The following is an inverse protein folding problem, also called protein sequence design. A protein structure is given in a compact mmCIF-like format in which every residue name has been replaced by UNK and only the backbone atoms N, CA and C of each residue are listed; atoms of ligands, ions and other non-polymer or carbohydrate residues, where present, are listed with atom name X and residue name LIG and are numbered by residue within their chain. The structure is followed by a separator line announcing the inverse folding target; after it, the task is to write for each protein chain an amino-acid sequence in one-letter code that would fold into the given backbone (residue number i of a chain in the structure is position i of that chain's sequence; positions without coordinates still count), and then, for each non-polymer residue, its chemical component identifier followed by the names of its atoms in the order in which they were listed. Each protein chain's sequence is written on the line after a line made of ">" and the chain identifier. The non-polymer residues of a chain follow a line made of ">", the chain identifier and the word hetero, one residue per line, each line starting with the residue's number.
data_IF_094238386879
#
_entry.id   IF_094238386879
#
_cell.length_a   1.000
_cell.length_b   1.000
_cell.length_c   1.000
_cell.angle_alpha   90.00
_cell.angle_beta   90.00
_cell.angle_gamma   90.00
#
_symmetry.space_group_name_H-M   'P 1'
#
loop_
_entity.id
_entity.type
_entity.pdbx_description
1 polymer ?
#
# COMPACT_ATOMS: atom_id res chain seq x y z
N UNK A 1 35.04 60.65 39.24
CA UNK A 1 35.94 59.80 39.32
C UNK A 1 35.89 58.63 40.05
N UNK A 2 35.41 57.28 39.49
CA UNK A 2 35.38 56.71 38.35
C UNK A 2 35.12 55.20 38.52
N UNK A 3 34.26 54.99 37.29
CA UNK A 3 33.59 53.83 37.55
C UNK A 3 34.48 52.42 37.87
N UNK A 4 33.71 51.36 38.18
CA UNK A 4 33.31 49.83 37.73
C UNK A 4 32.17 48.90 37.83
N UNK A 5 30.73 49.07 37.31
CA UNK A 5 30.72 48.14 35.98
C UNK A 5 30.59 46.94 37.05
N UNK A 6 28.79 46.35 37.29
CA UNK A 6 28.15 45.83 36.90
C UNK A 6 28.05 44.67 35.36
N UNK A 7 28.61 43.39 36.02
CA UNK A 7 28.51 42.31 34.97
C UNK A 7 27.63 41.56 35.21
N UNK A 8 27.25 41.87 34.08
CA UNK A 8 25.52 40.81 33.89
C UNK A 8 25.88 39.80 33.30
N UNK A 9 26.35 38.51 33.45
CA UNK A 9 26.45 37.48 32.28
C UNK A 9 24.85 36.95 32.08
N UNK A 10 24.54 37.30 30.79
CA UNK A 10 23.29 36.64 30.20
C UNK A 10 23.72 35.72 29.47
N UNK A 11 23.45 34.20 29.92
CA UNK A 11 24.24 33.18 29.10
C UNK A 11 22.59 32.88 28.37
N UNK A 12 22.67 33.45 26.83
CA UNK A 12 21.93 32.92 25.60
C UNK A 12 22.10 31.63 25.44
N UNK A 13 21.40 31.09 26.19
CA UNK A 13 21.33 29.81 25.68
C UNK A 13 20.87 29.22 23.71
N UNK A 14 21.42 29.48 23.04
CA UNK A 14 21.42 28.78 22.21
C UNK A 14 20.58 27.47 22.08
N UNK A 15 19.39 27.31 21.85
CA UNK A 15 18.09 26.46 21.43
C UNK A 15 18.50 25.93 19.77
N UNK A 16 19.45 24.59 20.10
CA UNK A 16 19.88 24.31 18.81
C UNK A 16 18.77 23.68 18.84
N UNK A 17 17.75 23.73 17.54
CA UNK A 17 16.86 23.36 16.61
C UNK A 17 16.84 21.94 15.91
N UNK A 18 17.48 21.07 16.83
CA UNK A 18 17.24 19.69 16.32
C UNK A 18 16.47 19.60 15.04
N UNK A 19 16.79 19.74 13.76
CA UNK A 19 16.49 19.41 12.43
C UNK A 19 15.66 17.94 12.60
N UNK A 20 15.30 17.57 13.83
CA UNK A 20 15.08 16.00 13.88
C UNK A 20 13.64 15.53 12.26
N UNK A 21 14.43 14.67 12.02
CA UNK A 21 13.35 13.75 11.15
C UNK A 21 11.92 13.52 11.97
N UNK A 22 10.98 14.55 11.51
CA UNK A 22 9.55 14.47 12.62
C UNK A 22 8.56 13.26 11.72
N UNK A 23 9.12 12.36 12.77
CA UNK A 23 7.93 11.03 12.29
C UNK A 23 6.36 11.82 12.32
N UNK A 24 5.52 11.23 11.74
CA UNK A 24 3.78 11.65 11.28
C UNK A 24 3.30 11.00 13.54
N UNK A 25 2.69 11.95 13.72
CA UNK A 25 1.99 11.76 15.16
C UNK A 25 1.16 10.45 14.81
N UNK A 26 1.09 9.92 16.29
CA UNK A 26 0.30 8.32 15.86
C UNK A 26 -1.16 8.61 15.48
N UNK A 27 -1.61 9.56 15.49
CA UNK A 27 -2.93 10.70 15.08
C UNK A 27 -3.54 10.92 13.61
N UNK A 28 -2.19 11.19 13.14
CA UNK A 28 -2.29 11.19 11.66
C UNK A 28 -2.05 10.07 11.10
N UNK A 29 -1.16 9.14 11.54
CA UNK A 29 -0.99 7.55 11.33
C UNK A 29 -2.55 6.55 11.20
N UNK A 30 -3.48 7.14 11.99
CA UNK A 30 -4.34 6.40 12.42
C UNK A 30 -5.23 6.81 10.91
N UNK A 31 -5.58 8.34 10.64
CA UNK A 31 -6.25 9.04 9.94
C UNK A 31 -5.48 8.32 8.20
N UNK A 32 -4.14 7.80 7.99
CA UNK A 32 -4.18 7.41 7.06
C UNK A 32 -4.98 6.26 6.99
N UNK A 33 -4.56 5.18 8.03
CA UNK A 33 -4.71 4.14 7.41
C UNK A 33 -5.95 3.89 7.25
N UNK A 34 -7.02 5.01 8.52
CA UNK A 34 -8.83 5.15 7.86
C UNK A 34 -8.96 5.39 6.49
N UNK A 35 -8.21 6.72 5.81
CA UNK A 35 -8.63 6.95 4.32
C UNK A 35 -8.03 6.02 3.71
N UNK A 36 -7.22 5.24 4.11
CA UNK A 36 -7.03 3.85 2.74
C UNK A 36 -7.96 2.59 2.97
N UNK A 37 -8.80 2.79 4.53
CA UNK A 37 -10.16 1.92 4.44
C UNK A 37 -11.16 2.26 3.34
N UNK A 38 -11.13 3.97 3.17
CA UNK A 38 -12.30 4.41 2.39
C UNK A 38 -11.83 4.33 0.78
N UNK A 39 -10.56 4.53 0.67
CA UNK A 39 -10.28 4.53 -0.61
C UNK A 39 -10.32 2.75 -1.41
N UNK A 40 -10.44 2.20 -0.45
CA UNK A 40 -10.84 0.41 -0.75
C UNK A 40 -11.65 0.90 -0.73
N UNK A 41 -12.78 0.91 -0.38
CA UNK A 41 -14.46 1.40 -0.65
C UNK A 41 -14.67 2.16 -1.53
N UNK A 42 -14.34 2.75 -2.27
CA UNK A 42 -14.11 3.73 -3.19
C UNK A 42 -15.28 4.88 -2.49
N UNK A 43 -14.70 5.00 -1.24
CA UNK A 43 -15.45 6.60 -0.81
C UNK A 43 -14.36 7.42 -0.87
N UNK A 44 -14.17 8.39 -2.08
CA UNK A 44 -13.41 9.16 -2.27
C UNK A 44 -13.74 10.40 -1.72
N UNK A 45 -14.66 11.06 -1.07
CA UNK A 45 -14.90 12.21 -0.39
C UNK A 45 -14.91 12.15 0.89
N UNK A 46 -15.04 11.49 1.49
CA UNK A 46 -14.70 10.35 2.98
C UNK A 46 -13.20 10.35 3.27
N UNK A 47 -12.85 9.29 2.08
CA UNK A 47 -10.94 9.75 1.96
C UNK A 47 -10.51 10.72 2.12
N UNK A 48 -10.90 11.88 1.09
CA UNK A 48 -10.54 13.64 0.95
C UNK A 48 -10.63 14.03 2.28
N UNK A 49 -11.72 14.68 2.46
CA UNK A 49 -12.03 14.85 3.95
C UNK A 49 -10.91 14.37 5.50
N UNK A 50 -10.66 13.03 5.24
CA UNK A 50 -9.83 12.44 6.48
C UNK A 50 -8.47 12.83 6.05
N UNK A 51 -8.20 13.15 4.37
CA UNK A 51 -6.35 13.62 4.64
C UNK A 51 -5.48 14.94 4.47
N UNK A 52 -7.13 15.74 4.28
CA UNK A 52 -7.06 16.98 4.04
C UNK A 52 -6.56 17.88 5.19
N UNK A 53 -7.11 17.68 6.56
CA UNK A 53 -6.34 18.21 7.76
C UNK A 53 -4.47 17.88 7.90
N UNK A 54 -4.75 16.50 7.41
CA UNK A 54 -3.55 15.68 7.75
C UNK A 54 -2.11 16.61 6.76
N UNK A 55 -2.80 16.68 5.54
CA UNK A 55 -1.87 16.73 4.49
C UNK A 55 -1.89 18.61 4.85
N UNK A 56 -2.32 19.71 5.02
CA UNK A 56 -2.00 20.76 5.87
C UNK A 56 -1.87 21.07 6.95
N UNK A 57 -1.61 20.44 8.23
CA UNK A 57 -1.01 20.08 9.25
C UNK A 57 0.84 20.15 9.05
N UNK A 58 1.03 19.15 7.71
CA UNK A 58 2.12 18.44 7.72
C UNK A 58 2.92 18.46 6.52
N UNK A 59 2.34 20.23 5.94
CA UNK A 59 2.77 20.09 4.48
C UNK A 59 4.68 20.34 4.21
N UNK A 60 5.31 19.99 5.06
CA UNK A 60 7.03 20.23 4.84
C UNK A 60 7.33 18.84 5.54
N UNK A 61 6.86 17.63 5.73
CA UNK A 61 6.92 16.58 6.42
C UNK A 61 7.16 15.34 5.51
N UNK A 62 8.21 14.60 4.63
CA UNK A 62 8.55 14.03 3.18
C UNK A 62 7.28 12.69 4.02
N UNK A 63 7.04 12.40 5.54
CA UNK A 63 5.97 10.99 5.60
C UNK A 63 4.43 11.28 5.37
N UNK A 64 4.39 12.72 4.53
CA UNK A 64 3.01 12.88 4.16
C UNK A 64 2.98 11.99 2.51
N UNK A 65 3.75 11.85 2.11
CA UNK A 65 4.16 11.16 0.50
C UNK A 65 2.48 9.94 0.54
N UNK A 66 2.28 9.32 1.63
CA UNK A 66 1.58 8.39 1.31
C UNK A 66 0.06 9.21 1.11
N UNK A 67 -0.07 9.93 1.74
CA UNK A 67 -1.34 10.65 1.77
C UNK A 67 -1.67 11.40 0.72
N UNK A 68 -0.41 12.26 0.27
CA UNK A 68 -0.97 12.87 -0.67
C UNK A 68 -1.25 11.99 -2.54
N UNK A 69 -0.24 10.46 -2.65
CA UNK A 69 -0.83 9.78 -3.28
C UNK A 69 -2.31 8.89 -3.24
N UNK A 70 -2.77 9.09 -1.74
CA UNK A 70 -4.47 8.42 -2.08
C UNK A 70 -5.42 9.18 -2.10
N UNK A 71 -4.89 11.25 -1.64
CA UNK A 71 -5.87 12.15 -2.12
C UNK A 71 -5.71 12.12 -3.72
N UNK A 72 -4.44 12.00 -4.43
CA UNK A 72 -4.80 12.29 -5.84
C UNK A 72 -5.13 10.73 -6.20
N UNK A 73 -5.18 9.93 -6.15
CA UNK A 73 -5.80 8.62 -6.60
C UNK A 73 -7.40 9.16 -6.07
N UNK A 74 -8.10 9.54 -5.23
CA UNK A 74 -9.23 10.03 -5.59
C UNK A 74 -10.07 11.03 -5.94
N UNK A 75 -8.62 12.15 -6.37
CA UNK A 75 -9.23 13.54 -6.82
C UNK A 75 -9.46 12.56 -8.57
N UNK A 76 -8.26 11.76 -9.04
CA UNK A 76 -8.42 11.07 -10.50
C UNK A 76 -9.42 10.32 -10.90
N UNK A 77 -10.04 9.96 -9.51
CA UNK A 77 -11.72 9.10 -9.52
C UNK A 77 -12.84 9.62 -9.59
N UNK A 78 -12.70 10.80 -8.96
CA UNK A 78 -13.53 12.23 -9.10
C UNK A 78 -13.42 13.16 -10.04
N UNK A 79 -12.81 12.54 -11.34
CA UNK A 79 -12.47 13.58 -12.62
C UNK A 79 -12.07 14.72 -12.23
N UNK A 80 -11.46 14.84 -10.55
CA UNK A 80 -10.11 16.03 -10.91
C UNK A 80 -8.77 16.22 -10.68
N UNK A 81 -8.66 15.88 -12.42
CA UNK A 81 -7.24 15.51 -13.45
C UNK A 81 -6.35 15.88 -12.38
N UNK A 82 -6.21 17.53 -12.42
CA UNK A 82 -5.85 18.74 -12.09
C UNK A 82 -5.01 18.54 -10.82
N UNK A 83 -6.02 18.34 -9.89
CA UNK A 83 -6.00 18.20 -8.25
C UNK A 83 -4.75 16.55 -7.96
N UNK A 84 -5.46 16.22 -8.75
CA UNK A 84 -5.21 14.21 -8.70
C UNK A 84 -3.86 14.69 -8.70
N UNK A 85 -3.14 14.92 -10.09
CA UNK A 85 -1.60 14.96 -10.71
C UNK A 85 -0.75 16.15 -9.72
N UNK A 86 -1.21 16.68 -9.55
CA UNK A 86 -0.72 17.72 -8.56
C UNK A 86 -0.10 17.30 -7.40
N UNK A 87 -1.11 16.31 -6.49
CA UNK A 87 -0.90 15.43 -5.65
C UNK A 87 -0.06 14.18 -5.91
N UNK A 88 0.36 13.47 -6.77
CA UNK A 88 0.96 12.63 -7.58
C UNK A 88 2.27 13.46 -7.40
N UNK A 89 2.18 14.58 -8.38
CA UNK A 89 3.67 15.23 -8.44
C UNK A 89 4.46 15.58 -7.32
N UNK A 90 3.54 15.91 -6.23
CA UNK A 90 4.33 16.28 -5.18
C UNK A 90 4.80 15.21 -4.16
N UNK A 91 3.78 14.21 -4.06
CA UNK A 91 3.82 12.77 -3.28
C UNK A 91 5.73 12.13 -4.24
N UNK A 92 5.12 12.32 -5.21
CA UNK A 92 6.60 11.86 -6.39
C UNK A 92 8.16 12.02 -5.74
N UNK A 93 8.16 13.78 -5.59
CA UNK A 93 9.23 14.38 -5.05
C UNK A 93 9.64 14.15 -3.70
N UNK A 94 8.73 13.88 -2.58
CA UNK A 94 8.88 13.88 -1.58
C UNK A 94 9.19 11.99 -0.76
N UNK A 95 8.37 11.13 -1.37
CA UNK A 95 7.93 10.26 -1.13
C UNK A 95 9.64 9.45 -1.07
N UNK A 96 10.27 8.79 0.16
CA UNK A 96 11.71 8.24 0.47
C UNK A 96 11.62 6.73 0.18
N UNK A 97 9.92 6.20 0.01
CA UNK A 97 10.84 4.76 -0.46
C UNK A 97 9.56 4.51 -1.50
N UNK A 98 10.84 3.51 -2.14
CA UNK A 98 11.31 3.39 -3.51
C UNK A 98 9.41 2.75 -3.90
N UNK A 99 9.42 1.61 -3.27
CA UNK A 99 8.36 1.39 -3.82
C UNK A 99 7.03 1.85 -3.92
N UNK A 100 6.43 3.11 -2.68
CA UNK A 100 5.94 3.98 -2.95
C UNK A 100 5.56 4.74 -4.62
N UNK A 101 7.35 4.81 -4.12
CA UNK A 101 7.87 6.20 -5.77
C UNK A 101 7.29 5.40 -6.95
N UNK A 102 7.33 3.94 -7.28
CA UNK A 102 6.85 3.68 -8.37
C UNK A 102 5.43 3.28 -8.05
N UNK A 103 4.33 3.26 -7.45
CA UNK A 103 3.09 3.28 -7.34
C UNK A 103 2.74 4.90 -8.13
N UNK A 104 3.11 5.59 -7.45
CA UNK A 104 3.02 7.54 -7.81
C UNK A 104 3.48 7.19 -9.40
N UNK A 105 4.64 6.85 -9.72
CA UNK A 105 5.09 6.77 -10.91
C UNK A 105 4.14 5.94 -12.05
N UNK A 106 3.87 4.83 -12.05
CA UNK A 106 2.69 4.09 -12.48
C UNK A 106 0.81 4.96 -12.63
N UNK A 107 0.70 6.16 -11.96
CA UNK A 107 -0.09 6.67 -11.59
C UNK A 107 -0.38 7.55 -12.47
N UNK A 108 1.23 8.55 -12.21
CA UNK A 108 1.57 9.11 -13.33
C UNK A 108 1.59 9.17 -14.95
N UNK A 109 2.23 7.71 -14.91
CA UNK A 109 1.99 7.08 -16.33
C UNK A 109 0.70 6.87 -16.79
N UNK A 110 -0.10 6.40 -16.44
CA UNK A 110 -1.66 6.36 -16.28
C UNK A 110 -2.43 7.41 -17.12
N UNK A 111 -1.84 8.59 -16.40
CA UNK A 111 -2.51 9.69 -16.51
C UNK A 111 -1.84 10.70 -18.20
N UNK A 112 -0.50 10.39 -18.37
CA UNK A 112 0.18 10.53 -19.65
C UNK A 112 0.07 9.64 -20.76
N UNK A 113 -0.53 8.22 -20.37
CA UNK A 113 -0.86 7.18 -21.39
C UNK A 113 -2.32 7.98 -21.68
N UNK A 114 -3.69 8.37 -20.70
CA UNK A 114 -4.55 9.04 -21.24
C UNK A 114 -4.87 10.31 -21.78
N UNK A 115 -3.54 10.84 -21.66
CA UNK A 115 -3.25 11.75 -22.53
C UNK A 115 -2.66 12.16 -23.76
N UNK A 116 -2.36 10.86 -23.93
CA UNK A 116 -1.77 10.96 -24.85
C UNK A 116 -0.32 10.89 -25.23
N UNK A 117 0.52 11.30 -24.37
CA UNK A 117 2.15 11.34 -24.01
C UNK A 117 2.87 9.79 -24.09
N UNK A 118 2.49 8.99 -24.91
CA UNK A 118 3.05 7.81 -24.79
C UNK A 118 4.51 7.54 -24.22
N UNK A 119 5.32 8.56 -25.04
CA UNK A 119 7.24 8.52 -25.42
C UNK A 119 6.72 8.75 -23.08
N UNK A 120 6.16 9.67 -22.55
CA UNK A 120 6.53 10.45 -21.38
C UNK A 120 5.83 8.85 -20.14
N UNK A 121 4.83 8.10 -20.66
CA UNK A 121 3.87 7.18 -20.37
C UNK A 121 4.87 5.75 -19.70
N UNK A 122 5.74 5.48 -21.02
CA UNK A 122 6.91 4.05 -21.00
C UNK A 122 7.88 4.99 -20.39
N UNK A 123 8.43 6.12 -19.93
CA UNK A 123 9.45 6.08 -19.23
C UNK A 123 9.34 6.02 -18.08
N UNK A 124 7.88 6.37 -17.18
CA UNK A 124 7.16 6.39 -15.83
C UNK A 124 7.38 4.88 -15.92
N UNK A 125 6.45 4.17 -16.32
CA UNK A 125 6.41 2.26 -16.57
C UNK A 125 7.51 1.72 -16.33
N UNK A 126 8.21 2.08 -17.11
CA UNK A 126 10.48 1.69 -17.10
C UNK A 126 10.79 1.52 -15.79
N UNK A 127 10.46 2.87 -15.66
CA UNK A 127 11.24 3.43 -14.11
C UNK A 127 10.52 2.49 -12.34
N UNK A 128 9.05 2.48 -13.15
CA UNK A 128 8.42 2.05 -11.61
C UNK A 128 9.02 0.26 -11.85
N UNK A 129 8.93 -0.45 -12.90
CA UNK A 129 8.26 -1.92 -13.10
C UNK A 129 9.25 -2.57 -12.23
N UNK A 130 11.00 -2.25 -11.72
CA UNK A 130 11.74 -2.91 -11.17
C UNK A 130 11.34 -3.03 -9.51
N UNK A 131 10.60 -2.05 -9.16
CA UNK A 131 10.25 -2.20 -7.56
C UNK A 131 8.88 -2.79 -7.47
N UNK A 132 8.28 -2.73 -8.32
CA UNK A 132 6.87 -3.67 -8.20
C UNK A 132 6.95 -4.74 -8.01
N UNK A 133 5.68 -5.12 -7.18
CA UNK A 133 6.02 -7.08 -6.59
C UNK A 133 5.25 -7.69 -7.84
N UNK A 134 6.05 -9.05 -7.79
CA UNK A 134 5.55 -9.90 -9.33
C UNK A 134 4.40 -10.74 -8.88
N UNK A 135 3.62 -9.77 -8.66
CA UNK A 135 2.23 -10.18 -9.00
C UNK A 135 0.78 -9.06 -9.10
N UNK A 136 -0.10 -9.21 -9.82
CA UNK A 136 -0.95 -8.53 -10.10
C UNK A 136 -1.20 -7.38 -9.35
N UNK A 137 -1.34 -5.99 -9.10
CA UNK A 137 -2.07 -5.37 -10.67
C UNK A 137 -0.58 -5.41 -11.77
N UNK A 138 0.88 -5.75 -11.26
CA UNK A 138 2.13 -5.67 -12.19
C UNK A 138 1.80 -5.92 -13.89
N UNK A 139 0.70 -7.08 -13.72
CA UNK A 139 0.81 -7.62 -15.43
C UNK A 139 0.08 -6.64 -16.13
N UNK A 140 -1.25 -5.82 -15.29
CA UNK A 140 -1.63 -4.88 -15.83
C UNK A 140 -0.65 -3.24 -16.57
N UNK A 141 0.29 -3.30 -15.54
CA UNK A 141 1.50 -2.25 -15.85
C UNK A 141 2.34 -2.72 -16.98
N UNK A 142 2.08 -3.99 -17.20
CA UNK A 142 3.33 -4.29 -18.19
C UNK A 142 2.41 -4.01 -19.58
N UNK A 143 1.33 -4.57 -19.26
CA UNK A 143 0.45 -4.22 -20.70
C UNK A 143 0.35 -3.06 -21.15
N UNK A 144 0.25 -2.32 -20.17
CA UNK A 144 -0.08 -0.49 -20.50
C UNK A 144 1.62 -0.44 -20.83
N UNK A 145 2.48 -0.69 -20.66
CA UNK A 145 3.71 -0.24 -21.12
C UNK A 145 4.17 -0.68 -22.60
N UNK A 146 4.19 -2.27 -22.89
CA UNK A 146 3.54 -2.80 -24.19
C UNK A 146 2.95 -1.77 -25.18
N UNK A 147 1.77 -1.31 -24.64
CA UNK A 147 1.00 -0.34 -25.56
C UNK A 147 1.65 1.02 -25.92
N UNK A 148 2.36 1.24 -24.51
CA UNK A 148 2.92 2.55 -24.71
C UNK A 148 4.27 2.56 -26.07
N UNK A 149 4.67 1.11 -25.65
CA UNK A 149 5.84 1.31 -26.79
C UNK A 149 5.05 1.09 -28.35
N UNK A 150 4.22 0.57 -27.90
CA UNK A 150 3.43 0.43 -30.16
C UNK A 150 3.08 1.81 -30.22
N UNK A 151 2.55 2.66 -29.53
CA UNK A 151 2.12 3.99 -29.93
C UNK A 151 3.29 4.55 -30.14
N UNK A 152 4.25 4.50 -29.48
CA UNK A 152 5.31 5.01 -29.80
C UNK A 152 6.46 4.58 -31.20
N UNK A 153 5.57 3.37 -31.62
CA UNK A 153 6.39 2.67 -32.82
C UNK A 153 7.61 1.55 -32.73
N UNK A 154 7.65 1.59 -31.24
CA UNK A 154 9.13 0.42 -30.73
C UNK A 154 8.15 -0.90 -30.65
N UNK A 155 7.78 -1.15 -31.91
CA UNK A 155 6.95 -2.88 -31.99
C UNK A 155 7.97 -4.31 -31.37
N UNK A 156 9.33 -3.71 -31.39
CA UNK A 156 10.20 -4.40 -30.36
C UNK A 156 10.14 -4.73 -28.90
N UNK A 157 10.59 -3.32 -28.45
CA UNK A 157 10.17 -3.45 -27.18
C UNK A 157 8.93 -3.87 -26.59
N UNK A 158 7.77 -3.80 -27.23
CA UNK A 158 6.42 -4.20 -27.06
C UNK A 158 6.10 -5.95 -26.96
N UNK A 159 6.73 -6.42 -28.06
CA UNK A 159 6.74 -7.68 -28.16
C UNK A 159 7.84 -8.40 -27.01
N UNK A 160 8.77 -7.72 -26.55
CA UNK A 160 9.74 -8.35 -25.63
C UNK A 160 9.18 -8.34 -24.18
N UNK A 161 8.33 -7.18 -24.07
CA UNK A 161 7.33 -6.89 -22.62
C UNK A 161 6.22 -8.10 -22.58
N UNK A 162 5.74 -7.73 -23.53
CA UNK A 162 4.32 -9.15 -23.54
C UNK A 162 4.77 -10.32 -23.23
N UNK A 163 6.05 -10.70 -24.17
CA UNK A 163 6.81 -12.25 -23.98
C UNK A 163 7.38 -12.39 -22.35
N UNK A 164 7.64 -10.93 -21.73
CA UNK A 164 7.65 -11.15 -20.56
C UNK A 164 6.60 -11.36 -19.29
N UNK A 165 5.19 -10.64 -19.86
CA UNK A 165 4.40 -10.75 -19.26
C UNK A 165 3.91 -11.88 -19.35
N UNK A 166 3.87 -12.64 -20.50
CA UNK A 166 3.14 -14.09 -20.48
C UNK A 166 3.79 -14.93 -20.01
N UNK A 167 5.21 -14.78 -19.82
CA UNK A 167 6.12 -15.68 -18.98
C UNK A 167 5.86 -15.60 -17.23
N UNK A 168 5.90 -14.14 -16.94
CA UNK A 168 5.31 -14.29 -15.21
C UNK A 168 4.45 -14.09 -14.85
N UNK A 169 3.13 -13.75 -15.82
CA UNK A 169 1.92 -13.95 -15.57
C UNK A 169 1.14 -14.65 -16.37
N UNK A 170 1.12 -16.19 -17.13
CA UNK A 170 0.46 -17.14 -17.96
C UNK A 170 -0.84 -16.88 -17.20
N UNK A 171 -1.36 -16.81 -16.25
CA UNK A 171 -2.93 -16.66 -16.09
C UNK A 171 -3.62 -15.04 -16.31
N UNK A 172 -2.79 -14.55 -16.89
CA UNK A 172 -3.36 -12.85 -16.48
C UNK A 172 -4.34 -12.98 -17.88
N UNK A 173 -5.59 -12.08 -17.48
CA UNK A 173 -6.29 -11.41 -18.97
C UNK A 173 -5.46 -11.14 -20.04
N UNK A 174 -4.23 -10.54 -19.48
CA UNK A 174 -3.35 -9.73 -20.44
C UNK A 174 -2.04 -11.01 -21.49
N UNK A 175 -2.09 -11.52 -20.88
CA UNK A 175 -1.21 -12.47 -21.59
C UNK A 175 -1.72 -13.45 -22.74
N UNK A 176 -2.81 -13.28 -22.80
CA UNK A 176 -2.99 -14.10 -23.96
C UNK A 176 -2.34 -12.87 -25.70
N UNK A 177 -1.91 -13.72 -27.04
CA UNK A 177 -1.65 -13.84 -27.91
C UNK A 177 -2.49 -12.37 -28.52
N UNK A 178 -1.16 -11.29 -29.26
CA UNK A 178 -1.39 -10.10 -29.49
C UNK A 178 -2.39 -10.63 -31.24
N UNK A 179 -3.54 -10.33 -31.20
CA UNK A 179 -4.29 -10.81 -32.45
C UNK A 179 -5.73 -10.97 -32.65
N UNK A 180 -6.18 -11.16 -31.47
CA UNK A 180 -7.51 -11.26 -30.66
C UNK A 180 -8.17 -10.35 -30.04
N UNK A 181 -7.65 -9.29 -29.70
CA UNK A 181 -8.73 -8.24 -28.88
C UNK A 181 -9.12 -7.22 -29.97
N UNK A 182 -9.81 -7.04 -31.03
CA UNK A 182 -10.68 -6.09 -30.88
C UNK A 182 -11.56 -5.37 -30.40
N UNK A 183 -11.08 -5.52 -28.78
CA UNK A 183 -12.07 -4.46 -28.06
C UNK A 183 -10.86 -3.36 -27.71
N UNK A 184 -11.37 -2.18 -27.77
CA UNK A 184 -11.20 -0.74 -27.53
C UNK A 184 -10.68 -1.28 -26.43
N UNK A 185 -9.55 -0.83 -25.43
CA UNK A 185 -9.31 -1.19 -24.11
C UNK A 185 -10.44 -0.22 -23.26
N UNK A 186 -11.49 -0.43 -23.07
CA UNK A 186 -12.92 0.57 -22.34
C UNK A 186 -12.18 0.41 -20.77
N UNK A 187 -11.47 1.69 -20.50
CA UNK A 187 -10.84 2.16 -19.15
C UNK A 187 -11.81 2.20 -18.27
N UNK A 188 -11.82 1.11 -18.10
CA UNK A 188 -11.95 0.59 -16.33
C UNK A 188 -11.10 0.84 -15.83
N UNK A 189 -11.48 1.96 -14.83
CA UNK A 189 -11.02 2.54 -13.53
C UNK A 189 -10.12 1.47 -12.71
N UNK A 190 -8.81 1.42 -12.60
CA UNK A 190 -7.82 0.89 -12.22
C UNK A 190 -8.50 -0.02 -10.61
N UNK A 191 -8.71 -0.97 -10.41
CA UNK A 191 -8.79 -1.66 -8.71
C UNK A 191 -7.47 -1.83 -8.01
N UNK A 192 -7.14 -0.26 -7.79
CA UNK A 192 -5.98 -0.10 -6.95
C UNK A 192 -5.94 -1.23 -5.37
N UNK A 193 -5.87 -2.10 -5.30
CA UNK A 193 -5.49 -2.41 -3.31
C UNK A 193 -4.40 -1.96 -3.30
N UNK A 194 -4.25 -1.07 -2.38
CA UNK A 194 -3.51 -0.19 -1.94
C UNK A 194 -2.49 -0.96 -0.37
N UNK A 195 -1.47 -0.42 -1.61
CA UNK A 195 0.39 -0.81 -0.83
C UNK A 195 1.10 0.08 -0.25
N UNK A 196 0.56 0.31 1.19
CA UNK A 196 1.51 0.67 2.34
C UNK A 196 1.21 0.05 3.53
N UNK A 197 2.39 -0.77 3.92
CA UNK A 197 1.95 -1.63 5.27
C UNK A 197 2.59 -0.85 6.24
N UNK A 198 2.34 -0.73 7.55
CA UNK A 198 2.83 -0.02 8.39
C UNK A 198 4.24 -0.30 9.14
N UNK A 199 5.31 0.60 8.97
CA UNK A 199 6.50 0.20 9.41
C UNK A 199 6.90 -0.20 10.38
N UNK A 200 7.09 -1.29 10.35
CA UNK A 200 7.82 -1.94 11.47
C UNK A 200 9.20 -2.27 11.61
N UNK A 201 10.03 -1.11 12.46
CA UNK A 201 11.43 -0.89 12.70
C UNK A 201 12.52 -1.95 13.89
N UNK A 202 13.18 -2.80 12.53
CA UNK A 202 14.53 -3.40 13.14
C UNK A 202 14.91 -2.90 13.97
N UNK A 203 14.79 -3.24 15.44
CA UNK A 203 15.98 -2.96 16.04
C UNK A 203 16.77 -4.68 15.90
N UNK A 204 18.03 -4.76 15.73
CA UNK A 204 18.71 -5.91 15.46
C UNK A 204 18.93 -6.35 17.60
N UNK A 205 18.34 -7.18 18.05
CA UNK A 205 19.44 -8.01 18.82
C UNK A 205 18.68 -9.69 18.85
N UNK A 206 19.83 -10.41 18.45
CA UNK A 206 19.65 -11.17 18.80
C UNK A 206 19.06 -12.34 20.00
N UNK A 207 17.68 -13.19 19.48
CA UNK A 207 17.50 -14.11 19.98
C UNK A 207 16.42 -15.05 19.85
N UNK A 208 16.98 -16.06 19.34
CA UNK A 208 15.66 -17.32 18.72
C UNK A 208 14.53 -17.71 19.79
N UNK A 209 13.71 -18.69 19.42
CA UNK A 209 12.49 -18.26 19.19
C UNK A 209 11.83 -18.72 20.59
N UNK A 210 10.74 -17.53 21.50
CA UNK A 210 9.61 -18.16 22.40
C UNK A 210 8.47 -17.81 21.97
N UNK A 211 7.56 -17.99 21.65
CA UNK A 211 6.48 -17.72 21.40
C UNK A 211 5.53 -17.50 22.35
N UNK A 212 5.32 -16.32 22.40
CA UNK A 212 4.21 -15.68 23.60
C UNK A 212 2.89 -16.68 23.44
N UNK A 213 2.48 -17.02 24.58
CA UNK A 213 1.39 -18.07 25.06
C UNK A 213 0.10 -17.81 24.40
N UNK A 214 -0.37 -18.79 23.81
CA UNK A 214 -1.97 -18.22 22.63
C UNK A 214 -2.87 -17.93 24.56
N UNK A 215 -3.64 -17.12 24.78
CA UNK A 215 -5.02 -16.90 25.94
C UNK A 215 -5.61 -17.59 25.38
N UNK A 216 -6.54 -18.54 25.87
CA UNK A 216 -7.76 -19.28 25.38
C UNK A 216 -8.74 -18.68 25.53
N UNK A 217 -8.71 -17.64 25.90
CA UNK A 217 -9.92 -16.54 26.42
C UNK A 217 -9.70 -15.07 25.36
N UNK A 218 -9.11 -15.35 24.66
CA UNK A 218 -8.51 -13.74 23.98
C UNK A 218 -9.73 -13.32 23.25
N UNK A 219 -10.19 -11.92 23.43
CA UNK A 219 -10.97 -11.07 22.99
C UNK A 219 -10.79 -10.95 21.39
N UNK A 220 -9.89 -10.98 20.75
CA UNK A 220 -9.33 -10.69 19.52
C UNK A 220 -9.04 -11.72 18.72
N UNK A 221 -8.78 -12.38 17.20
CA UNK A 221 -9.02 -12.90 17.17
C UNK A 221 -8.14 -12.50 15.58
N UNK A 222 -7.62 -13.44 14.43
CA UNK A 222 -7.14 -12.88 13.06
C UNK A 222 -7.41 -13.64 12.42
N UNK A 223 -8.44 -13.60 11.19
CA UNK A 223 -9.01 -13.60 10.33
C UNK A 223 -8.35 -13.58 8.79
N UNK A 224 -7.65 -14.63 8.69
CA UNK A 224 -6.90 -15.12 7.71
C UNK A 224 -7.48 -15.04 6.20
N UNK A 225 -8.97 -15.62 6.08
CA UNK A 225 -9.79 -15.71 4.99
C UNK A 225 -11.37 -16.47 5.37
N UNK A 226 -11.74 -15.90 4.65
CA UNK A 226 -13.93 -16.27 4.18
C UNK A 226 -13.77 -17.31 3.16
N UNK A 227 -14.72 -18.57 3.44
CA UNK A 227 -14.74 -19.61 2.34
C UNK A 227 -16.29 -20.56 2.52
N UNK A 228 -16.71 -20.08 1.33
CA UNK A 228 -18.11 -20.68 1.04
C UNK A 228 -18.08 -22.27 1.12
N UNK A 229 -17.09 -23.11 1.52
CA UNK A 229 -17.09 -24.16 1.54
C UNK A 229 -15.98 -24.65 2.82
N UNK A 230 -16.64 -25.66 4.05
CA UNK A 230 -15.61 -25.93 5.14
C UNK A 230 -14.32 -26.67 4.48
N UNK A 231 -13.89 -27.66 3.61
CA UNK A 231 -12.75 -28.28 3.10
C UNK A 231 -11.87 -27.14 2.48
N UNK A 232 -12.37 -26.08 1.63
CA UNK A 232 -11.75 -24.80 1.56
C UNK A 232 -10.49 -24.27 2.35
N UNK A 233 -11.71 -24.09 3.87
CA UNK A 233 -11.19 -23.01 5.16
C UNK A 233 -10.45 -24.28 5.96
N UNK A 234 -10.32 -25.84 5.72
CA UNK A 234 -9.37 -26.78 6.53
C UNK A 234 -8.13 -26.76 5.97
N UNK A 235 -7.72 -26.62 4.16
CA UNK A 235 -6.86 -26.27 3.61
C UNK A 235 -6.14 -25.63 3.37
N UNK A 236 -6.78 -24.34 3.92
CA UNK A 236 -6.23 -22.81 4.27
C UNK A 236 -5.62 -22.77 5.42
N UNK A 237 -6.43 -23.27 6.57
CA UNK A 237 -5.80 -23.96 7.91
C UNK A 237 -4.44 -24.58 8.04
N UNK A 238 -4.79 -25.69 7.22
CA UNK A 238 -3.85 -26.98 7.08
C UNK A 238 -2.01 -26.18 6.57
N UNK A 239 -2.37 -25.63 5.50
CA UNK A 239 -1.43 -24.98 4.92
C UNK A 239 -0.39 -24.03 6.04
N UNK A 240 -1.50 -23.24 6.95
CA UNK A 240 -0.87 -22.27 7.65
C UNK A 240 -0.01 -22.77 8.89
N UNK A 241 -0.45 -23.87 9.28
CA UNK A 241 0.00 -24.65 10.40
C UNK A 241 1.32 -25.62 10.07
N UNK A 242 1.41 -26.15 8.87
CA UNK A 242 2.79 -26.48 8.07
C UNK A 242 3.55 -25.27 7.96
N UNK A 243 2.99 -24.06 8.20
CA UNK A 243 4.47 -22.76 8.34
C UNK A 243 4.22 -22.37 9.73
N UNK A 244 3.95 -23.37 10.62
CA UNK A 244 4.22 -22.88 11.96
C UNK A 244 3.06 -22.00 12.53
N UNK A 245 1.85 -21.85 12.03
CA UNK A 245 0.98 -20.85 12.78
C UNK A 245 -0.24 -21.73 12.95
N UNK A 246 -0.49 -21.49 14.07
CA UNK A 246 -1.60 -22.03 14.46
C UNK A 246 -3.20 -21.81 14.06
N UNK A 247 -3.22 -22.08 13.18
CA UNK A 247 -4.78 -21.73 12.31
C UNK A 247 -6.03 -22.91 12.59
N UNK A 248 -7.13 -22.46 12.65
CA UNK A 248 -8.63 -22.86 12.83
C UNK A 248 -9.37 -22.47 11.76
N UNK A 249 -10.28 -23.52 10.89
CA UNK A 249 -11.12 -23.59 10.73
C UNK A 249 -12.79 -23.25 11.52
N UNK A 250 -13.06 -22.68 11.68
CA UNK A 250 -14.63 -22.37 12.46
C UNK A 250 -15.35 -22.05 11.53
N UNK A 251 -16.44 -22.85 11.35
CA UNK A 251 -17.71 -22.35 10.70
C UNK A 251 -18.47 -20.68 11.36
N UNK A 252 -19.11 -19.82 11.20
CA UNK A 252 -19.59 -18.82 11.26
C UNK A 252 -20.75 -18.27 10.48
N UNK A 253 -21.79 -18.21 11.23
CA UNK A 253 -23.16 -17.89 10.61
C UNK A 253 -23.42 -16.76 11.23
N UNK A 254 -23.19 -14.98 10.24
CA UNK A 254 -22.78 -13.93 10.08
C UNK A 254 -24.31 -13.47 8.82
N UNK A 255 -25.59 -13.32 9.01
CA UNK A 255 -26.27 -13.16 8.18
C UNK A 255 -26.33 -14.22 6.72
N UNK A 256 -26.66 -13.88 5.70
CA UNK A 256 -28.09 -14.30 4.72
C UNK A 256 -26.20 -15.40 3.78
N UNK A 257 -25.88 -16.33 4.74
CA UNK A 257 -24.79 -17.49 4.49
C UNK A 257 -24.00 -17.81 5.55
N UNK A 258 -24.48 -19.48 5.43
CA UNK A 258 -22.88 -19.98 6.54
C UNK A 258 -21.68 -19.47 5.59
N UNK A 259 -20.51 -19.04 6.34
CA UNK A 259 -19.35 -18.89 5.72
C UNK A 259 -18.08 -19.46 6.72
N UNK A 260 -17.32 -20.49 6.31
CA UNK A 260 -15.88 -20.88 7.03
C UNK A 260 -14.99 -20.28 7.26
N UNK A 261 -14.57 -19.50 8.26
CA UNK A 261 -13.23 -18.34 8.77
C UNK A 261 -12.28 -19.45 8.84
N UNK A 262 -11.18 -18.77 8.38
CA UNK A 262 -9.75 -19.28 9.00
C UNK A 262 -9.36 -18.49 10.20
N UNK A 263 -9.05 -18.73 11.36
CA UNK A 263 -8.77 -17.35 12.54
C UNK A 263 -7.63 -17.91 13.02
N UNK A 264 -6.47 -17.03 13.60
CA UNK A 264 -5.38 -17.72 13.63
C UNK A 264 -4.97 -16.94 15.40
N UNK A 265 -4.54 -17.86 16.18
CA UNK A 265 -4.80 -17.22 17.77
C UNK A 265 -5.59 -16.74 18.34
N UNK A 266 -5.66 -16.48 19.88
CA UNK A 266 -6.69 -15.52 20.21
C UNK A 266 -5.76 -14.79 21.20
N UNK A 267 -6.00 -13.37 21.32
CA UNK A 267 -5.35 -12.36 22.13
C UNK A 267 -6.15 -11.19 22.63
N UNK A 268 -5.67 -10.84 24.15
CA UNK A 268 -5.96 -10.72 25.28
C UNK A 268 -6.88 -8.58 24.55
N UNK A 269 -5.32 -8.18 23.98
CA UNK A 269 -5.30 -7.16 23.54
C UNK A 269 -5.06 -6.91 21.96
N UNK A 270 -5.93 -5.63 21.87
CA UNK A 270 -5.40 -5.61 20.21
C UNK A 270 -4.02 -5.07 19.57
N UNK A 271 -2.97 -4.96 20.43
CA UNK A 271 -1.70 -4.71 20.61
C UNK A 271 -1.10 -5.81 20.00
N UNK A 272 -1.12 -6.90 20.86
CA UNK A 272 -0.95 -8.32 21.11
C UNK A 272 -1.44 -8.84 19.57
N UNK A 273 -2.56 -8.75 19.23
CA UNK A 273 -3.11 -8.87 18.29
C UNK A 273 -2.38 -8.23 16.49
N UNK A 274 -2.14 -7.47 16.58
CA UNK A 274 -1.72 -6.24 15.70
C UNK A 274 0.09 -6.94 15.18
N UNK A 275 0.57 -7.24 16.36
CA UNK A 275 2.37 -7.58 16.49
C UNK A 275 1.61 -9.32 16.05
N UNK A 276 0.79 -10.12 16.01
CA UNK A 276 0.77 -11.23 15.57
C UNK A 276 0.28 -11.07 13.97
N UNK A 277 -0.64 -10.55 13.64
CA UNK A 277 -0.79 -10.05 12.72
C UNK A 277 0.02 -9.30 11.45
N UNK A 278 1.01 -8.62 11.97
CA UNK A 278 1.95 -8.36 11.14
C UNK A 278 3.18 -9.74 10.65
N UNK A 279 2.98 -10.63 11.94
CA UNK A 279 3.94 -11.80 11.57
C UNK A 279 3.13 -13.07 10.23
N UNK A 280 1.74 -12.91 10.29
CA UNK A 280 0.80 -13.63 9.55
C UNK A 280 0.52 -13.24 8.03
N UNK A 281 1.19 -11.82 8.08
CA UNK A 281 0.74 -11.20 6.91
C UNK A 281 2.21 -11.54 6.15
N UNK A 282 3.23 -11.56 6.45
CA UNK A 282 4.11 -11.96 5.89
C UNK A 282 4.08 -13.40 4.67
N UNK A 283 2.93 -14.12 5.42
CA UNK A 283 2.12 -15.53 4.48
C UNK A 283 0.65 -14.82 4.04
N UNK A 284 -0.01 -14.55 4.53
CA UNK A 284 -1.60 -14.17 4.00
C UNK A 284 -1.64 -12.33 4.21
N UNK A 285 -1.35 -11.67 3.38
CA UNK A 285 -1.35 -10.29 3.21
C UNK A 285 -2.95 -9.53 3.47
N UNK A 286 -3.81 -10.57 3.26
CA UNK A 286 -5.43 -10.35 3.62
C UNK A 286 -6.06 -10.66 5.12
N UNK A 287 -4.52 -10.97 6.11
CA UNK A 287 -5.63 -11.08 7.57
C UNK A 287 -5.40 -10.02 7.91
N UNK A 288 -6.67 -9.88 8.79
CA UNK A 288 -7.21 -8.72 9.60
C UNK A 288 -7.35 -9.10 11.25
N UNK A 289 -7.83 -8.50 11.95
CA UNK A 289 -7.93 -8.57 13.25
C UNK A 289 -9.35 -8.36 13.56
N UNK A 290 -9.96 -9.54 13.66
CA UNK A 290 -11.30 -9.51 14.27
C UNK A 290 -11.63 -9.93 16.18
N UNK A 291 -12.67 -9.08 16.05
CA UNK A 291 -13.26 -9.58 18.06
C UNK A 291 -14.42 -10.06 18.09
#
# INVERSE_FOLDING_TARGET
>A
MANARMSLLVLSGWIALVAGCQQLPPAAIQQIEQARGELQRRNYDQCEKILNPVIASYQTNNDIAEALYMRGQCRLMKDQRRMGVNDLTTAQHIAREKRLRAWIEVQLANVAFDDGSYPQARELYESALPELPDSPPTDQVMHQLAMACERTGDRTESARVLGELAQKFPTSTYSKKPGQSNTKPRITKPRYRTIVQPRNRTTLTATSPTQPRTSQTGRFEIQCGAYARIEHAHQAAARLRQQGINALAIPESRGAGAKHVVRVGKYNTYREASQALARIRKYHTDAFIVR
#
